data_IF_968068296729
#
_entry.id   IF_968068296729
#
_cell.length_a   1.000
_cell.length_b   1.000
_cell.length_c   1.000
_cell.angle_alpha   90.00
_cell.angle_beta   90.00
_cell.angle_gamma   90.00
#
_symmetry.space_group_name_H-M   'P 1'
#
loop_
_entity.id
_entity.type
_entity.pdbx_description
1 polymer ?
#
# COMPACT_ATOMS: atom_id res chain seq x y z
N UNK A 1 10.64 -4.97 -9.99
CA UNK A 1 11.29 -4.84 -10.56
C UNK A 1 12.11 -5.08 -11.78
N UNK A 2 12.06 -6.69 -12.19
CA UNK A 2 12.38 -6.99 -13.62
C UNK A 2 12.04 -6.21 -14.69
N UNK A 3 10.54 -5.99 -14.07
CA UNK A 3 9.37 -5.29 -15.34
C UNK A 3 10.21 -3.83 -15.72
N UNK A 4 10.72 -3.22 -14.43
CA UNK A 4 10.88 -1.81 -15.01
C UNK A 4 12.50 -1.68 -15.71
N UNK A 5 13.35 -3.11 -15.04
CA UNK A 5 14.85 -2.92 -15.89
C UNK A 5 14.41 -3.20 -16.95
N UNK A 6 13.34 -4.38 -17.63
CA UNK A 6 13.23 -5.09 -18.74
C UNK A 6 12.66 -3.32 -19.58
N UNK A 7 12.06 -2.64 -19.22
CA UNK A 7 11.46 -1.46 -19.89
C UNK A 7 12.45 -0.16 -19.99
N UNK A 8 13.31 0.24 -18.92
CA UNK A 8 14.41 0.42 -19.49
C UNK A 8 15.55 0.30 -20.42
N UNK A 9 15.87 -0.54 -20.51
CA UNK A 9 16.82 -1.73 -21.48
C UNK A 9 16.38 -2.05 -22.79
N UNK A 10 15.36 -2.33 -22.41
CA UNK A 10 14.59 -2.95 -23.84
C UNK A 10 13.84 -1.96 -24.35
N UNK A 11 12.87 -1.48 -23.99
CA UNK A 11 12.16 -0.87 -24.61
C UNK A 11 12.58 0.65 -24.60
N UNK A 12 12.90 1.21 -23.78
CA UNK A 12 13.75 2.45 -24.06
C UNK A 12 15.19 2.53 -24.42
N UNK A 13 15.65 1.49 -24.50
CA UNK A 13 16.99 1.53 -24.63
C UNK A 13 17.80 2.41 -23.96
N UNK A 14 17.55 2.74 -22.66
CA UNK A 14 17.90 3.61 -22.28
C UNK A 14 19.12 2.66 -20.78
N UNK A 15 19.93 3.30 -20.23
CA UNK A 15 20.96 2.31 -19.24
C UNK A 15 20.04 2.58 -17.79
N UNK A 16 20.05 1.90 -17.46
CA UNK A 16 19.28 1.44 -15.42
C UNK A 16 19.26 2.14 -14.81
N UNK A 17 18.34 3.18 -14.72
CA UNK A 17 18.78 4.37 -13.45
C UNK A 17 18.66 4.10 -12.14
N UNK A 18 19.91 5.05 -11.73
CA UNK A 18 20.21 5.54 -10.17
C UNK A 18 19.32 4.58 -9.34
N UNK A 19 18.08 5.77 -9.70
CA UNK A 19 16.96 5.48 -8.67
C UNK A 19 16.30 3.76 -8.30
N UNK A 20 16.65 3.28 -9.71
CA UNK A 20 15.98 1.57 -9.99
C UNK A 20 16.91 1.27 -9.24
N UNK A 21 17.79 1.24 -9.16
CA UNK A 21 19.06 0.33 -8.49
C UNK A 21 19.29 0.41 -7.11
N UNK A 22 18.89 1.88 -6.66
CA UNK A 22 18.84 1.89 -5.07
C UNK A 22 16.86 1.48 -4.57
N UNK A 23 16.18 1.52 -5.50
CA UNK A 23 14.94 1.23 -4.92
C UNK A 23 15.44 -0.46 -4.94
N UNK A 24 15.76 -1.41 -5.47
CA UNK A 24 16.03 -2.83 -5.56
C UNK A 24 16.63 -3.42 -4.26
N UNK A 25 17.63 -2.46 -3.77
CA UNK A 25 18.73 -2.22 -2.75
C UNK A 25 17.66 -2.24 -1.42
N UNK A 26 17.14 -1.28 -1.50
CA UNK A 26 16.17 -0.90 -0.50
C UNK A 26 15.16 -1.90 -0.09
N UNK A 27 14.27 -2.49 -1.53
CA UNK A 27 13.41 -3.46 -1.20
C UNK A 27 13.78 -4.73 -1.41
N UNK A 28 15.25 -5.13 -1.19
CA UNK A 28 15.95 -6.30 -1.31
C UNK A 28 15.82 -6.82 0.43
N UNK A 29 15.55 -6.01 1.57
CA UNK A 29 15.87 -6.52 2.99
C UNK A 29 14.35 -6.75 3.48
N UNK A 30 14.51 -7.44 4.61
CA UNK A 30 13.52 -8.44 5.14
C UNK A 30 12.74 -7.14 5.61
N UNK A 31 11.53 -7.94 5.96
CA UNK A 31 10.37 -6.89 6.88
C UNK A 31 11.28 -6.50 8.08
N UNK A 32 10.75 -5.23 8.70
CA UNK A 32 11.46 -5.17 9.97
C UNK A 32 10.44 -5.01 10.94
N UNK A 33 8.83 -4.95 10.60
CA UNK A 33 7.64 -4.81 11.17
C UNK A 33 7.34 -5.68 11.31
N UNK A 34 6.58 -5.79 12.73
CA UNK A 34 5.15 -7.19 12.99
C UNK A 34 4.64 -7.17 12.21
N UNK A 35 3.78 -8.67 11.39
CA UNK A 35 2.91 -8.92 10.70
C UNK A 35 1.60 -8.02 11.15
N UNK A 36 1.32 -7.13 10.56
CA UNK A 36 -0.01 -6.31 10.24
C UNK A 36 -0.95 -7.30 9.83
N UNK A 37 -2.34 -6.73 9.48
CA UNK A 37 -3.86 -7.14 9.01
C UNK A 37 -4.06 -5.76 8.54
N UNK A 38 -3.67 -5.16 7.36
CA UNK A 38 -4.22 -3.94 6.79
C UNK A 38 -5.03 -4.05 5.81
N UNK A 39 -6.19 -2.94 5.62
CA UNK A 39 -6.66 -2.60 4.81
C UNK A 39 -6.66 -1.17 3.59
N UNK A 40 -6.61 -1.29 2.80
CA UNK A 40 -6.52 -0.08 1.59
C UNK A 40 -7.65 0.46 0.93
N UNK A 41 -8.72 1.61 1.42
CA UNK A 41 -9.64 2.16 0.52
C UNK A 41 -8.90 2.68 -0.27
N UNK A 42 -8.87 2.89 -1.65
CA UNK A 42 -8.71 3.61 -2.61
C UNK A 42 -9.74 4.61 -3.45
N UNK A 43 -10.83 4.08 -3.22
CA UNK A 43 -12.51 5.58 -3.38
C UNK A 43 -12.78 5.08 -2.48
N UNK A 44 -14.13 6.28 -2.57
CA UNK A 44 -15.65 6.21 -1.57
C UNK A 44 -16.36 6.58 -2.60
N UNK A 45 -17.71 6.08 -2.54
CA UNK A 45 -18.93 5.94 -3.39
C UNK A 45 -18.91 6.07 -4.17
N UNK A 46 -18.73 4.18 -4.69
CA UNK A 46 -18.41 2.85 -3.60
C UNK A 46 -17.46 2.69 -2.73
N UNK A 47 -17.29 2.63 -1.80
CA UNK A 47 -16.10 1.59 -0.75
C UNK A 47 -15.44 1.35 -2.01
N UNK A 48 -14.14 1.34 -2.53
CA UNK A 48 -13.54 0.16 -3.35
C UNK A 48 -12.06 0.13 -2.49
N UNK A 49 -11.77 -1.24 -2.20
CA UNK A 49 -10.38 -1.32 -1.95
C UNK A 49 -9.28 -2.33 -2.30
N UNK A 50 -8.18 -1.98 -2.17
CA UNK A 50 -6.77 -2.90 -2.63
C UNK A 50 -6.75 -4.72 -2.55
N UNK A 51 -6.85 -5.14 -3.19
CA UNK A 51 -7.20 -6.51 -3.25
C UNK A 51 -5.42 -7.42 -3.13
N UNK A 52 -5.76 -8.41 -3.46
CA UNK A 52 -4.36 -9.19 -2.92
C UNK A 52 -3.18 -9.40 -4.31
N UNK A 53 -4.06 -8.90 -5.65
CA UNK A 53 -3.41 -9.39 -7.13
C UNK A 53 -3.13 -8.04 -7.53
N UNK A 54 -2.72 -6.88 -6.66
CA UNK A 54 -2.20 -5.27 -7.09
C UNK A 54 -0.67 -5.33 -6.41
N UNK A 55 0.01 -3.99 -7.29
CA UNK A 55 1.23 -3.78 -7.11
C UNK A 55 0.83 -3.38 -5.65
N UNK A 56 0.69 -2.37 -4.93
CA UNK A 56 0.01 -1.98 -3.18
C UNK A 56 0.26 -3.51 -2.35
N UNK A 57 -0.84 -4.77 -2.75
CA UNK A 57 -0.53 -5.75 -1.80
C UNK A 57 0.75 -5.94 -1.73
N UNK A 58 1.62 -6.34 -3.13
CA UNK A 58 3.38 -6.83 -3.24
C UNK A 58 4.13 -6.00 -2.54
N UNK A 59 3.76 -4.70 -2.55
CA UNK A 59 4.33 -3.83 -2.13
C UNK A 59 4.67 -4.04 -0.85
N UNK A 60 3.28 -3.95 0.14
CA UNK A 60 2.44 -4.40 1.59
C UNK A 60 2.89 -5.30 2.16
N UNK A 61 3.08 -6.47 1.26
CA UNK A 61 3.48 -7.88 1.56
C UNK A 61 4.85 -8.15 2.06
N UNK A 62 5.85 -7.00 1.10
CA UNK A 62 7.12 -7.15 1.59
C UNK A 62 7.49 -6.43 2.62
N UNK A 63 6.35 -5.72 3.02
CA UNK A 63 6.96 -5.28 4.30
C UNK A 63 6.16 -6.18 5.68
N UNK A 64 5.72 -6.86 5.29
CA UNK A 64 5.00 -7.96 6.27
C UNK A 64 3.66 -7.74 6.73
N UNK A 65 2.97 -7.21 5.66
CA UNK A 65 1.61 -6.89 6.04
C UNK A 65 1.06 -7.96 5.25
N UNK A 66 -0.37 -8.06 6.03
CA UNK A 66 -1.55 -9.50 5.21
C UNK A 66 -2.50 -8.24 4.68
N UNK A 67 -2.35 -8.10 3.34
CA UNK A 67 -3.63 -6.91 2.76
C UNK A 67 -4.89 -7.80 2.63
N UNK A 68 -6.01 -6.96 3.13
CA UNK A 68 -7.32 -7.31 3.23
C UNK A 68 -8.18 -7.08 2.15
N UNK A 69 -9.55 -7.00 1.49
CA UNK A 69 -9.56 -8.91 1.85
C UNK A 69 -8.29 -9.83 1.13
N UNK A 70 -7.88 -10.75 1.73
CA UNK A 70 -6.97 -11.87 1.62
C UNK A 70 -7.19 -12.30 0.11
N UNK A 71 -8.15 -13.23 -0.15
CA UNK A 71 -8.56 -13.54 -1.34
C UNK A 71 -10.16 -13.30 -1.89
N UNK A 72 -9.25 -12.67 -3.26
CA UNK A 72 -10.28 -11.64 -4.11
C UNK A 72 -10.46 -11.90 -5.63
N UNK A 73 -11.27 -12.08 -6.25
CA UNK A 73 -11.47 -12.83 -7.74
C UNK A 73 -11.13 -10.99 -8.28
N UNK A 74 -12.03 -9.92 -7.75
CA UNK A 74 -11.48 -8.74 -8.47
C UNK A 74 -10.29 -7.87 -7.44
N UNK A 75 -9.53 -7.54 -8.22
CA UNK A 75 -8.07 -6.69 -8.20
C UNK A 75 -8.39 -5.59 -7.56
N UNK A 76 -10.14 -4.87 -7.14
CA UNK A 76 -10.45 -3.63 -5.98
C UNK A 76 -11.75 -4.18 -6.15
N UNK A 77 -11.95 -4.89 -4.99
CA UNK A 77 -13.70 -5.43 -4.70
C UNK A 77 -13.96 -4.09 -3.76
N UNK A 78 -15.54 -3.77 -4.33
CA UNK A 78 -16.37 -3.11 -3.50
C UNK A 78 -16.52 -3.79 -2.34
N UNK A 79 -16.03 -2.98 -0.95
CA UNK A 79 -16.90 -3.18 0.28
C UNK A 79 -17.32 -1.75 1.24
N UNK A 80 -18.29 -2.06 1.86
CA UNK A 80 -18.46 -1.21 2.83
C UNK A 80 -17.72 -1.35 3.80
N UNK A 81 -17.39 -0.01 4.58
CA UNK A 81 -16.34 0.12 5.80
C UNK A 81 -16.73 -1.00 6.77
N UNK A 82 -18.41 -1.35 7.09
CA UNK A 82 -18.31 -2.53 8.03
C UNK A 82 -18.49 -3.66 7.52
N UNK A 83 -18.31 -4.12 6.14
CA UNK A 83 -17.25 -4.91 5.88
C UNK A 83 -16.00 -5.57 5.77
N UNK A 84 -15.53 -4.00 6.08
CA UNK A 84 -14.02 -3.70 6.15
C UNK A 84 -13.38 -4.16 7.35
N UNK A 85 -14.35 -3.44 8.44
CA UNK A 85 -14.14 -3.54 10.01
C UNK A 85 -14.16 -5.28 9.72
N UNK A 86 -15.51 -5.77 9.65
CA UNK A 86 -15.60 -7.51 10.15
C UNK A 86 -14.84 -8.14 9.72
N UNK A 87 -13.36 -7.64 8.85
CA UNK A 87 -12.36 -8.60 8.60
C UNK A 87 -11.24 -8.30 9.56
N UNK A 88 -11.53 -7.84 11.07
CA UNK A 88 -10.89 -6.98 11.76
C UNK A 88 -9.52 -7.18 11.51
N UNK A 89 -9.03 -5.84 10.84
CA UNK A 89 -7.82 -5.22 10.10
C UNK A 89 -7.15 -4.42 11.89
N UNK A 90 -5.69 -4.83 11.91
CA UNK A 90 -4.96 -3.90 12.31
C UNK A 90 -4.97 -2.34 12.76
N UNK A 91 -5.71 -2.09 10.89
CA UNK A 91 -5.65 -0.64 10.41
C UNK A 91 -6.01 -0.42 9.03
N UNK A 92 -6.81 0.10 9.03
CA UNK A 92 -7.02 0.90 7.48
C UNK A 92 -6.23 2.14 7.43
N UNK A 93 -5.76 1.70 6.12
CA UNK A 93 -4.36 2.78 5.59
C UNK A 93 -5.14 3.37 4.30
N UNK A 94 -5.36 4.94 4.73
CA UNK A 94 -6.45 6.02 3.63
C UNK A 94 -5.42 6.71 2.86
N UNK A 95 -4.94 6.63 1.79
CA UNK A 95 -4.07 7.20 0.91
C UNK A 95 -4.57 8.31 0.18
N UNK A 96 -3.78 9.62 0.23
CA UNK A 96 -4.39 10.58 -0.46
C UNK A 96 -4.06 10.35 -2.22
N UNK A 97 -4.24 9.66 -2.79
CA UNK A 97 -4.77 9.29 -4.14
C UNK A 97 -4.87 7.59 -4.21
N UNK A 98 -5.57 7.15 -5.30
CA UNK A 98 -6.82 7.93 -6.48
C UNK A 98 -7.69 9.16 -5.85
N UNK A 99 -8.42 8.37 -4.71
CA UNK A 99 -8.95 9.33 -3.47
C UNK A 99 -8.37 9.87 -2.58
N UNK A 100 -8.65 11.51 -2.92
CA UNK A 100 -8.13 12.40 -1.82
C UNK A 100 -8.92 12.15 0.00
N UNK A 101 -7.87 10.76 0.38
CA UNK A 101 -8.52 10.62 1.97
C UNK A 101 -8.06 12.09 2.61
N UNK A 102 -8.60 12.26 3.75
CA UNK A 102 -8.13 13.56 4.30
C UNK A 102 -8.67 13.20 5.88
N UNK A 103 -8.19 14.17 7.23
CA UNK A 103 -8.51 13.68 8.73
C UNK A 103 -9.95 13.86 9.10
N UNK A 104 -10.79 14.66 7.65
CA UNK A 104 -11.97 14.70 8.06
C UNK A 104 -12.97 14.33 6.99
N UNK A 105 -12.49 13.32 6.17
CA UNK A 105 -12.88 11.84 5.00
C UNK A 105 -12.80 10.95 4.63
N UNK A 106 -13.26 10.04 5.49
CA UNK A 106 -12.37 8.55 5.34
C UNK A 106 -12.65 8.38 6.99
N UNK A 107 -11.95 8.74 8.00
CA UNK A 107 -11.73 8.24 8.94
C UNK A 107 -13.08 7.95 9.39
N UNK A 108 -13.82 9.10 9.96
CA UNK A 108 -15.12 8.73 10.14
C UNK A 108 -15.87 7.55 9.69
N UNK A 109 -15.55 7.09 8.58
CA UNK A 109 -16.60 5.93 8.40
C UNK A 109 -16.15 4.63 9.12
N UNK A 110 -14.90 4.50 9.95
CA UNK A 110 -14.33 3.38 10.90
C UNK A 110 -13.96 3.60 11.77
N UNK A 111 -15.48 2.94 12.59
CA UNK A 111 -15.73 3.17 14.23
C UNK A 111 -14.77 2.54 15.33
N UNK A 112 -14.44 1.57 15.17
CA UNK A 112 -13.55 0.72 15.64
C UNK A 112 -11.93 0.47 15.34
N UNK A 113 -11.87 0.43 13.89
CA UNK A 113 -10.50 0.41 13.36
C UNK A 113 -9.84 1.40 13.53
N UNK A 114 -8.15 1.47 13.81
CA UNK A 114 -7.65 2.69 13.60
C UNK A 114 -7.63 2.71 12.09
N UNK A 115 -7.06 4.33 11.73
CA UNK A 115 -7.06 4.51 10.59
C UNK A 115 -5.76 5.55 10.43
N UNK A 116 -5.01 5.20 8.95
CA UNK A 116 -3.91 5.97 8.93
C UNK A 116 -3.55 6.15 7.74
N UNK A 117 -3.86 8.20 7.77
CA UNK A 117 -3.60 8.81 5.84
C UNK A 117 -1.84 8.21 5.76
N UNK A 118 -1.84 8.07 4.28
CA UNK A 118 -0.91 7.44 3.93
C UNK A 118 -0.09 8.29 2.51
N UNK A 119 0.54 9.03 2.30
CA UNK A 119 1.09 8.99 0.96
C UNK A 119 0.93 8.43 -0.13
N UNK A 120 -0.32 8.25 -0.93
CA UNK A 120 -0.69 7.16 -1.71
C UNK A 120 0.73 7.08 -2.77
N UNK A 121 0.89 7.99 -3.16
CA UNK A 121 2.67 7.63 -4.14
C UNK A 121 3.56 6.97 -3.71
N UNK A 122 3.64 6.48 -2.63
CA UNK A 122 4.51 5.90 -1.89
C UNK A 122 3.63 4.46 -1.84
N UNK A 123 2.41 4.06 -2.31
CA UNK A 123 1.11 3.09 -2.21
C UNK A 123 1.51 2.29 -4.00
N UNK A 124 1.74 3.24 -4.50
CA UNK A 124 0.95 3.24 -5.97
C UNK A 124 1.94 3.56 -7.50
N UNK A 125 2.94 4.29 -6.77
CA UNK A 125 3.45 4.61 -7.99
C UNK A 125 5.13 3.56 -8.08
N UNK A 126 4.79 3.36 -9.53
CA UNK A 126 6.33 2.03 -9.80
C UNK A 126 7.32 3.15 -9.86
N UNK A 127 8.24 3.87 -9.47
CA UNK A 127 8.77 5.19 -9.73
C UNK A 127 9.85 5.56 -8.78
N UNK A 128 10.73 6.58 -9.36
CA UNK A 128 11.49 7.45 -8.25
C UNK A 128 11.00 7.31 -6.57
N UNK A 129 10.01 7.60 -6.35
CA UNK A 129 9.43 7.40 -5.13
C UNK A 129 9.69 6.27 -4.16
N UNK A 130 9.51 5.04 -4.83
CA UNK A 130 10.11 3.85 -4.30
C UNK A 130 11.19 3.80 -3.40
N UNK A 131 12.44 4.98 -3.91
CA UNK A 131 13.49 4.45 -2.96
C UNK A 131 12.73 4.86 -1.25
N UNK A 132 12.36 6.29 -1.23
CA UNK A 132 11.74 6.60 0.37
C UNK A 132 10.46 5.86 0.44
N UNK A 133 9.44 5.15 -0.60
CA UNK A 133 8.21 4.38 0.13
C UNK A 133 8.42 3.67 1.16
N UNK A 134 9.26 2.55 1.28
CA UNK A 134 9.89 1.88 2.39
C UNK A 134 9.91 2.46 3.93
N UNK A 135 10.43 3.29 4.09
CA UNK A 135 10.91 3.94 5.21
C UNK A 135 9.78 4.96 5.71
N UNK A 136 8.92 5.18 4.74
CA UNK A 136 7.77 6.01 5.29
C UNK A 136 6.63 5.12 5.79
N UNK A 137 6.62 4.29 4.94
CA UNK A 137 5.32 3.02 4.78
C UNK A 137 5.76 2.90 6.50
N UNK A 138 6.92 1.41 6.62
CA UNK A 138 7.76 1.57 8.14
C UNK A 138 7.52 2.21 9.34
N UNK A 139 7.53 3.59 9.06
CA UNK A 139 7.34 4.60 9.92
C UNK A 139 5.62 4.46 10.25
N UNK A 140 4.97 4.22 9.23
CA UNK A 140 3.40 4.46 9.42
C UNK A 140 2.95 2.88 9.90
N UNK A 141 3.38 2.04 9.74
CA UNK A 141 3.40 0.59 10.42
C UNK A 141 3.53 0.66 11.63
N UNK A 142 4.66 0.74 11.96
CA UNK A 142 5.18 0.79 13.36
C UNK A 142 4.46 1.96 14.55
N UNK A 143 4.01 2.74 13.49
CA UNK A 143 2.77 3.86 14.82
C UNK A 143 1.63 2.81 14.82
N UNK A 144 1.56 2.02 14.01
CA UNK A 144 0.13 0.69 14.29
C UNK A 144 0.42 -0.17 15.36
N UNK A 145 1.56 -0.85 14.97
CA UNK A 145 2.10 -2.29 16.01
C UNK A 145 2.63 -1.18 17.15
N UNK A 146 2.76 -0.55 17.90
CA UNK A 146 2.82 -0.24 19.16
C UNK A 146 1.56 0.90 19.62
N UNK A 147 0.59 0.69 19.50
CA UNK A 147 -0.44 0.48 20.51
C UNK A 147 -1.37 -0.11 21.45
#
# INVERSE_FOLDING_TARGET
FVSLRRMFAEALLWGVPDWLIEAERVWSAPPSSARLRVAVPIWRDPWMVVGTQTFTSDLLGRLGCEVLPGVSVDRYPTMTPMEIEALEPDAVLLPDEPYVFTQDDGPEAFGSTPTRLVNGRYLTWYGPSLVLARTHLEQTLDSVAHR
#
